data_IF_548735820384
#
_entry.id   IF_548735820384
#
_cell.length_a   1.000
_cell.length_b   1.000
_cell.length_c   1.000
_cell.angle_alpha   90.00
_cell.angle_beta   90.00
_cell.angle_gamma   90.00
#
_symmetry.space_group_name_H-M   'P 1'
#
loop_
_entity.id
_entity.type
_entity.pdbx_description
1 polymer ?
#
# COMPACT_ATOMS: atom_id res chain seq x y z
N UNK A 1 30.06 -13.48 -12.54
CA UNK A 1 29.11 -14.81 -13.23
C UNK A 1 27.87 -14.68 -12.29
N UNK A 2 26.65 -14.51 -13.61
CA UNK A 2 25.47 -14.84 -12.86
C UNK A 2 25.14 -16.03 -12.87
N UNK A 3 24.93 -16.89 -11.64
CA UNK A 3 24.46 -18.50 -11.59
C UNK A 3 23.22 -18.10 -11.33
N UNK A 4 22.69 -19.02 -12.68
CA UNK A 4 21.03 -18.87 -12.61
C UNK A 4 20.46 -19.41 -11.21
N UNK A 5 19.61 -18.61 -10.98
CA UNK A 5 18.74 -18.58 -9.54
C UNK A 5 17.75 -19.32 -10.01
N UNK A 6 17.36 -20.79 -9.49
CA UNK A 6 15.72 -21.58 -9.39
C UNK A 6 15.03 -21.23 -8.51
N UNK A 7 13.88 -21.39 -8.86
CA UNK A 7 13.23 -20.81 -7.41
C UNK A 7 13.08 -21.89 -6.91
N UNK A 8 12.83 -22.26 -5.58
CA UNK A 8 13.15 -22.38 -4.18
C UNK A 8 11.72 -23.85 -4.41
N UNK A 9 11.73 -24.70 -5.46
CA UNK A 9 10.28 -25.43 -5.12
C UNK A 9 10.50 -26.14 -3.72
N UNK A 10 8.89 -26.28 -3.37
CA UNK A 10 9.01 -27.40 -2.42
C UNK A 10 9.33 -28.77 -3.01
N UNK A 11 10.40 -28.96 -2.73
CA UNK A 11 10.37 -30.94 -3.31
C UNK A 11 10.28 -32.17 -2.19
N UNK A 12 9.79 -32.91 -2.44
CA UNK A 12 9.34 -33.85 -1.29
C UNK A 12 10.06 -34.08 0.28
N UNK A 13 11.26 -33.64 0.29
CA UNK A 13 12.26 -33.77 1.43
C UNK A 13 11.67 -32.19 2.44
N UNK A 14 11.54 -31.11 1.43
CA UNK A 14 11.51 -29.63 2.40
C UNK A 14 9.83 -30.22 2.99
N UNK A 15 8.78 -30.45 1.80
CA UNK A 15 7.50 -30.79 2.43
C UNK A 15 7.49 -31.92 3.69
N UNK A 16 8.27 -32.62 3.84
CA UNK A 16 7.92 -33.45 4.72
C UNK A 16 8.97 -33.04 5.91
N UNK A 17 9.57 -32.67 5.81
CA UNK A 17 10.39 -31.42 7.07
C UNK A 17 8.94 -30.21 7.54
N UNK A 18 8.80 -29.07 6.41
CA UNK A 18 7.86 -28.42 6.89
C UNK A 18 6.26 -29.07 7.39
N UNK A 19 6.19 -30.06 6.86
CA UNK A 19 4.54 -31.03 7.40
C UNK A 19 5.14 -31.51 9.02
N UNK A 20 6.13 -32.22 9.52
CA UNK A 20 6.98 -31.88 10.56
C UNK A 20 7.00 -30.88 11.67
N UNK A 21 7.14 -29.53 11.00
CA UNK A 21 7.17 -28.87 11.94
C UNK A 21 5.48 -27.68 11.87
N UNK A 22 4.81 -28.03 11.20
CA UNK A 22 3.52 -27.85 10.85
C UNK A 22 2.80 -28.82 12.41
N UNK A 23 3.33 -29.93 12.32
CA UNK A 23 2.21 -30.69 13.36
C UNK A 23 3.03 -30.17 14.91
N UNK A 24 4.24 -29.92 14.63
CA UNK A 24 4.71 -29.63 16.28
C UNK A 24 4.67 -28.39 16.82
N UNK A 25 4.39 -27.05 16.03
CA UNK A 25 4.22 -25.43 16.04
C UNK A 25 2.65 -25.50 17.23
N UNK A 26 3.03 -24.36 17.96
CA UNK A 26 2.16 -23.46 18.40
C UNK A 26 1.54 -22.33 18.27
N UNK A 27 2.69 -22.11 17.34
CA UNK A 27 2.34 -20.71 16.81
C UNK A 27 1.65 -20.26 15.19
N UNK A 28 0.77 -19.80 15.12
CA UNK A 28 -0.13 -19.53 13.89
C UNK A 28 1.74 -18.90 12.58
N UNK A 29 1.73 -19.20 11.31
CA UNK A 29 2.53 -18.52 10.71
C UNK A 29 2.23 -17.91 9.52
N UNK A 30 1.75 -16.64 9.39
CA UNK A 30 1.24 -16.16 8.50
C UNK A 30 2.34 -14.87 7.49
N UNK A 31 1.79 -14.60 6.36
CA UNK A 31 3.04 -13.59 5.54
C UNK A 31 2.90 -12.18 5.53
N UNK A 32 3.65 -11.46 5.51
CA UNK A 32 3.91 -10.14 5.45
C UNK A 32 3.60 -10.04 3.12
N UNK A 33 2.83 -9.73 2.91
CA UNK A 33 2.67 -9.67 1.80
C UNK A 33 1.41 -8.10 1.05
N UNK A 34 1.97 -7.67 0.58
CA UNK A 34 1.54 -6.41 -0.17
C UNK A 34 0.95 -6.40 -1.46
N UNK A 35 1.15 -7.34 -2.10
CA UNK A 35 0.92 -7.84 -3.79
C UNK A 35 0.49 -9.31 -3.92
N UNK A 36 -1.02 -9.06 -4.71
CA UNK A 36 -1.24 -10.57 -5.40
C UNK A 36 -0.31 -11.68 -5.50
N UNK A 37 0.61 -11.38 -6.22
CA UNK A 37 1.81 -11.87 -6.17
C UNK A 37 2.30 -12.69 -5.41
N UNK A 38 2.58 -11.61 -3.76
CA UNK A 38 3.15 -12.28 -2.66
C UNK A 38 2.25 -13.00 -2.18
N UNK A 39 1.05 -12.79 -2.00
CA UNK A 39 -0.12 -13.57 -1.37
C UNK A 39 -0.10 -15.12 -2.48
N UNK A 40 -0.16 -14.71 -3.44
CA UNK A 40 -0.05 -16.27 -3.95
C UNK A 40 1.12 -17.10 -3.76
N UNK A 41 2.15 -16.66 -3.59
CA UNK A 41 3.42 -17.66 -3.17
C UNK A 41 3.47 -17.67 -1.46
N UNK A 42 2.89 -17.16 -0.72
CA UNK A 42 2.37 -17.05 1.12
C UNK A 42 1.83 -18.12 0.67
N UNK A 43 0.20 -18.39 -0.38
CA UNK A 43 -0.60 -19.47 -0.45
C UNK A 43 -0.20 -20.63 -0.61
N UNK A 44 1.10 -20.61 -1.92
CA UNK A 44 1.96 -22.28 -2.11
C UNK A 44 2.61 -22.53 -1.04
N UNK A 45 3.08 -21.87 -0.06
CA UNK A 45 4.17 -21.94 1.04
C UNK A 45 2.93 -22.36 2.25
N UNK A 46 1.78 -22.44 2.05
CA UNK A 46 0.80 -23.04 3.03
C UNK A 46 0.66 -21.97 4.70
N UNK A 47 0.87 -20.58 4.11
CA UNK A 47 1.03 -19.80 5.09
C UNK A 47 -0.67 -19.93 5.99
N UNK A 48 -0.76 -19.47 7.30
CA UNK A 48 -2.50 -19.46 7.70
C UNK A 48 -2.81 -18.07 7.52
N UNK A 49 -2.34 -17.32 6.41
CA UNK A 49 -3.06 -15.87 6.24
C UNK A 49 -1.75 -14.61 6.31
N UNK A 50 -2.10 -13.70 5.89
CA UNK A 50 -1.86 -12.30 5.94
C UNK A 50 -1.55 -11.92 7.48
N UNK A 51 0.03 -11.49 8.10
CA UNK A 51 -0.11 -10.86 8.78
C UNK A 51 -0.06 -9.49 9.06
N UNK A 52 0.28 -9.01 8.06
CA UNK A 52 0.68 -7.34 7.19
C UNK A 52 0.96 -7.36 6.33
N UNK A 53 -0.40 -6.60 5.56
CA UNK A 53 -0.93 -6.38 4.06
C UNK A 53 -0.50 -4.65 4.40
N UNK A 54 0.44 -4.37 3.60
CA UNK A 54 0.85 -2.27 3.70
C UNK A 54 0.39 -2.31 2.50
N UNK A 55 -1.00 -1.46 2.54
CA UNK A 55 -1.81 -0.50 1.85
C UNK A 55 -0.91 0.47 0.82
N UNK A 56 0.08 0.83 1.21
CA UNK A 56 1.33 1.83 0.57
C UNK A 56 1.28 1.31 -0.63
N UNK A 57 2.08 0.62 -0.55
CA UNK A 57 2.29 -0.13 -1.89
C UNK A 57 1.51 -0.09 -3.12
N UNK A 58 0.14 0.03 -2.81
CA UNK A 58 -1.41 0.16 -3.87
C UNK A 58 -1.35 1.38 -3.82
N UNK A 59 -0.25 2.33 -3.56
CA UNK A 59 -0.74 4.14 -4.36
C UNK A 59 0.65 4.11 -5.27
N UNK A 60 1.68 3.43 -4.96
CA UNK A 60 3.13 4.32 -5.80
C UNK A 60 2.99 3.18 -7.30
N UNK A 61 2.14 2.84 -8.01
CA UNK A 61 1.75 2.93 -9.39
C UNK A 61 1.36 4.32 -9.56
N UNK A 62 1.82 4.42 -11.31
CA UNK A 62 2.31 5.83 -11.55
C UNK A 62 0.44 6.61 -11.84
N UNK A 63 0.00 5.77 -12.12
CA UNK A 63 -1.55 6.32 -12.53
C UNK A 63 -2.34 6.62 -10.71
N UNK A 64 -1.74 5.84 -10.14
CA UNK A 64 -2.49 6.25 -8.54
C UNK A 64 -1.83 7.14 -8.36
N UNK A 65 -0.71 7.28 -8.23
CA UNK A 65 0.58 7.74 -7.40
C UNK A 65 0.00 9.87 -7.88
N UNK A 66 -0.06 9.96 -9.23
CA UNK A 66 -1.04 11.14 -9.55
C UNK A 66 -1.89 11.57 -8.75
N UNK A 67 -3.23 10.54 -8.90
CA UNK A 67 -4.50 10.69 -8.38
C UNK A 67 -3.87 11.34 -7.15
N UNK A 68 -3.24 11.07 -5.67
CA UNK A 68 -2.52 11.02 -4.80
C UNK A 68 -1.88 12.56 -4.32
N UNK A 69 -1.14 12.60 -5.43
CA UNK A 69 -0.71 13.97 -5.77
C UNK A 69 -1.53 15.25 -5.94
N UNK A 70 -2.51 14.97 -6.73
CA UNK A 70 -3.74 15.72 -6.86
C UNK A 70 -4.61 16.05 -5.07
N UNK A 71 -4.33 15.03 -4.56
CA UNK A 71 -4.94 15.15 -3.45
C UNK A 71 -4.05 15.66 -2.16
N UNK A 72 -3.27 15.52 -2.40
CA UNK A 72 -2.06 16.36 -1.44
C UNK A 72 -2.07 18.33 -1.34
N UNK A 73 -2.63 18.42 -3.19
CA UNK A 73 -2.49 19.09 -3.33
C UNK A 73 -3.52 20.07 -3.11
N UNK A 74 -4.87 19.33 -3.18
CA UNK A 74 -6.20 20.15 -2.59
C UNK A 74 -6.69 21.06 -1.32
N UNK A 75 -7.17 22.28 -1.52
CA UNK A 75 -7.16 23.05 -0.49
C UNK A 75 -8.64 22.70 -0.07
N UNK A 76 -9.43 22.15 -0.13
CA UNK A 76 -10.44 22.18 1.03
C UNK A 76 -10.95 20.30 0.83
N UNK A 77 -11.72 19.75 2.06
CA UNK A 77 -12.33 18.74 1.73
C UNK A 77 -12.81 17.87 0.34
N UNK A 78 -13.84 18.66 0.10
CA UNK A 78 -14.64 18.09 -0.58
C UNK A 78 -13.61 17.43 -1.98
N UNK A 79 -12.54 18.82 -1.97
CA UNK A 79 -11.64 18.36 -3.34
C UNK A 79 -10.63 17.42 -2.99
N UNK A 80 -10.54 16.86 -1.90
CA UNK A 80 -9.82 15.78 -1.47
C UNK A 80 -10.95 14.37 -1.18
N UNK A 81 -11.91 14.59 -1.30
CA UNK A 81 -12.90 13.38 -1.20
C UNK A 81 -12.89 13.00 -2.23
N UNK A 82 -13.19 14.37 -3.74
CA UNK A 82 -13.32 13.67 -5.01
C UNK A 82 -11.96 12.91 -5.73
N UNK A 83 -10.80 13.25 -5.43
CA UNK A 83 -9.28 12.47 -5.63
C UNK A 83 -9.49 11.12 -4.89
N UNK A 84 -10.05 11.31 -4.09
CA UNK A 84 -9.99 9.86 -2.62
C UNK A 84 -11.11 8.72 -3.36
N UNK A 85 -12.34 9.32 -3.83
CA UNK A 85 -13.34 8.92 -4.73
C UNK A 85 -12.74 7.62 -5.99
N UNK A 86 -12.00 8.33 -6.70
CA UNK A 86 -11.00 7.94 -7.60
C UNK A 86 -10.12 7.10 -7.34
N UNK A 87 -9.44 6.80 -6.16
CA UNK A 87 -8.77 5.54 -5.72
C UNK A 87 -9.33 4.52 -5.52
N UNK A 88 -10.73 4.94 -4.74
CA UNK A 88 -11.48 3.61 -4.10
C UNK A 88 -11.61 2.71 -5.08
N UNK A 89 -11.91 2.69 -6.32
CA UNK A 89 -12.60 1.51 -7.37
C UNK A 89 -11.05 1.07 -7.38
N UNK A 90 -10.08 1.66 -7.40
CA UNK A 90 -8.59 1.07 -7.70
C UNK A 90 -7.97 0.43 -6.32
N UNK A 91 -8.21 0.78 -5.52
CA UNK A 91 -8.14 -0.15 -3.95
C UNK A 91 -8.69 -0.73 -3.96
N UNK A 92 -10.14 -1.31 -4.31
CA UNK A 92 -10.94 -1.94 -4.07
C UNK A 92 -10.63 -3.24 -4.92
N UNK A 93 -10.55 -3.24 -6.22
CA UNK A 93 -9.77 -4.15 -7.03
C UNK A 93 -8.74 -5.16 -6.38
N UNK A 94 -7.76 -4.33 -5.93
CA UNK A 94 -6.77 -4.66 -5.21
C UNK A 94 -6.78 -5.94 -3.97
N UNK A 95 -7.61 -5.22 -2.89
CA UNK A 95 -8.24 -5.72 -2.16
C UNK A 95 -9.10 -7.53 -2.16
N UNK A 96 -9.88 -7.47 -3.91
CA UNK A 96 -11.10 -8.34 -3.98
C UNK A 96 -9.84 -9.31 -4.10
N UNK A 97 -8.75 -8.85 -5.33
CA UNK A 97 -7.95 -9.90 -5.93
C UNK A 97 -7.44 -10.45 -4.60
N UNK A 98 -6.67 -10.06 -3.73
CA UNK A 98 -6.13 -10.27 -2.24
C UNK A 98 -7.05 -11.30 -1.58
N UNK A 99 -8.14 -10.99 -1.16
CA UNK A 99 -9.21 -11.84 -0.56
C UNK A 99 -9.01 -13.42 -1.29
N UNK A 100 -9.98 -12.93 -2.62
CA UNK A 100 -9.76 -14.33 -3.50
C UNK A 100 -8.79 -15.46 -3.42
N UNK A 101 -7.25 -14.63 -3.28
CA UNK A 101 -6.06 -15.42 -3.15
C UNK A 101 -6.12 -16.03 -2.01
N UNK A 102 -6.48 -15.85 -0.58
CA UNK A 102 -6.48 -15.80 0.92
C UNK A 102 -8.05 -16.36 1.40
N UNK A 103 -8.75 -16.86 0.07
CA UNK A 103 -10.00 -17.38 0.73
C UNK A 103 -9.78 -18.28 2.13
N UNK A 104 -10.72 -18.01 2.80
CA UNK A 104 -10.84 -18.54 3.98
C UNK A 104 -9.44 -18.80 5.38
N UNK A 105 -9.02 -17.32 4.90
CA UNK A 105 -7.49 -17.61 5.49
C UNK A 105 -7.97 -15.59 6.22
N UNK A 106 -7.25 -15.23 7.20
CA UNK A 106 -7.18 -13.96 7.93
C UNK A 106 -6.09 -12.96 6.64
N UNK A 107 -6.59 -11.79 6.30
CA UNK A 107 -5.87 -10.99 6.17
C UNK A 107 -5.48 -9.49 6.87
N UNK A 108 -4.69 -9.30 7.59
CA UNK A 108 -4.42 -8.38 8.07
C UNK A 108 -4.14 -6.85 7.67
N UNK A 109 -5.00 -5.91 7.22
CA UNK A 109 -4.53 -4.86 6.68
C UNK A 109 -4.21 -3.89 7.36
N UNK A 110 -2.90 -2.91 7.32
CA UNK A 110 -2.72 -1.87 7.56
C UNK A 110 -2.51 -0.81 6.63
N UNK A 111 -3.40 0.58 7.34
CA UNK A 111 -4.00 1.64 6.67
C UNK A 111 -2.72 2.40 6.28
N UNK A 112 -2.55 3.81 5.31
CA UNK A 112 -1.46 4.28 5.04
C UNK A 112 -1.05 4.75 6.31
N UNK A 113 0.45 4.37 6.24
CA UNK A 113 1.39 4.76 7.54
C UNK A 113 2.24 5.52 6.57
N UNK A 114 3.07 6.10 5.79
CA UNK A 114 3.87 7.08 5.24
C UNK A 114 3.45 8.60 5.28
N UNK A 115 4.17 9.19 5.71
CA UNK A 115 4.01 10.61 5.43
C UNK A 115 3.77 11.35 4.24
N UNK A 116 2.82 11.85 3.83
CA UNK A 116 2.39 12.46 2.94
C UNK A 116 3.79 12.91 1.23
N UNK A 117 5.12 13.27 2.03
CA UNK A 117 5.63 13.91 1.31
C UNK A 117 6.69 12.72 0.82
N UNK A 118 6.16 11.28 1.18
CA UNK A 118 7.10 10.54 0.50
C UNK A 118 6.26 10.39 -0.93
N UNK A 119 4.85 10.89 -1.43
CA UNK A 119 4.35 10.43 -2.80
C UNK A 119 5.00 11.64 -3.20
N UNK A 120 5.55 12.62 -3.12
CA UNK A 120 5.97 13.78 -3.53
C UNK A 120 7.27 13.08 -4.84
N UNK A 121 8.03 14.11 -5.53
CA UNK A 121 9.18 14.27 -6.13
C UNK A 121 10.07 15.36 -5.80
N UNK A 122 11.13 14.51 -5.46
CA UNK A 122 12.30 15.07 -4.91
C UNK A 122 13.14 16.40 -5.60
N UNK A 123 13.39 15.59 -7.29
CA UNK A 123 13.95 16.57 -8.18
C UNK A 123 13.28 17.32 -8.62
N UNK A 124 13.86 18.35 -9.89
CA UNK A 124 13.58 19.31 -10.04
C UNK A 124 12.63 18.98 -11.44
N UNK A 125 13.03 18.23 -11.84
CA UNK A 125 12.12 17.49 -13.00
C UNK A 125 11.38 17.69 -13.05
N UNK A 126 11.18 16.05 -11.64
CA UNK A 126 9.88 15.92 -11.22
C UNK A 126 8.68 17.00 -10.38
N UNK A 127 9.75 18.00 -9.77
CA UNK A 127 8.77 19.14 -9.83
C UNK A 127 7.93 19.71 -10.43
N UNK A 128 8.69 20.03 -11.79
CA UNK A 128 8.19 20.43 -13.13
C UNK A 128 6.98 19.90 -13.84
N UNK A 129 7.13 18.45 -14.11
CA UNK A 129 6.00 17.72 -14.19
C UNK A 129 5.06 17.53 -13.55
N UNK A 130 4.82 17.64 -12.07
CA UNK A 130 4.15 17.70 -10.83
C UNK A 130 3.26 18.95 -11.24
N UNK A 131 4.08 20.24 -11.71
CA UNK A 131 3.66 21.86 -11.78
C UNK A 131 2.52 21.68 -13.05
N UNK A 132 3.24 20.88 -14.23
CA UNK A 132 2.22 20.85 -15.15
C UNK A 132 1.20 20.14 -15.24
N UNK A 133 1.18 19.10 -14.67
CA UNK A 133 0.04 17.88 -13.95
C UNK A 133 -0.93 18.43 -13.56
N UNK A 134 -0.70 19.28 -12.63
CA UNK A 134 -1.24 19.93 -11.49
C UNK A 134 -2.35 20.90 -12.28
N UNK A 135 -1.36 21.83 -12.82
CA UNK A 135 -2.25 22.91 -14.09
C UNK A 135 -1.36 24.18 -12.50
N UNK A 136 -0.85 24.36 -11.96
CA UNK A 136 -0.38 24.81 -10.86
C UNK A 136 1.36 25.92 -11.30
N UNK A 137 1.74 26.88 -10.97
CA UNK A 137 2.86 27.51 -10.44
C UNK A 137 3.81 26.47 -10.13
N UNK A 138 5.18 26.08 -10.73
CA UNK A 138 6.02 25.59 -10.28
C UNK A 138 6.36 26.28 -8.66
N UNK A 139 6.64 27.49 -8.74
CA UNK A 139 6.62 28.44 -7.12
C UNK A 139 6.08 27.80 -5.98
N UNK A 140 4.58 27.48 -6.61
CA UNK A 140 3.36 27.25 -5.53
C UNK A 140 3.65 25.51 -4.73
N UNK A 141 4.29 24.68 -6.23
CA UNK A 141 3.92 23.48 -5.71
C UNK A 141 5.91 23.44 -5.07
N UNK A 142 6.62 23.94 -5.29
CA UNK A 142 7.65 24.21 -4.82
C UNK A 142 7.78 24.52 -3.29
N UNK A 143 7.32 25.46 -2.96
CA UNK A 143 7.01 25.68 -1.82
C UNK A 143 5.65 24.97 -0.83
N UNK A 144 5.03 24.48 -1.52
CA UNK A 144 4.23 23.63 -0.83
C UNK A 144 5.18 22.21 -0.52
N UNK A 145 5.52 21.57 -1.39
CA UNK A 145 6.58 20.41 -1.14
C UNK A 145 7.67 20.87 0.31
N UNK A 146 8.01 22.08 0.00
CA UNK A 146 9.25 22.23 0.85
C UNK A 146 8.28 22.61 2.19
N UNK A 147 6.72 22.92 2.41
CA UNK A 147 5.94 23.03 4.17
C UNK A 147 6.17 21.66 4.28
N UNK A 148 5.98 20.27 3.60
CA UNK A 148 5.79 19.07 4.15
C UNK A 148 6.74 18.56 4.15
N UNK A 149 7.81 18.97 3.75
CA UNK A 149 9.27 18.20 4.39
C UNK A 149 9.51 18.05 5.75
N UNK A 150 9.51 17.02 6.53
CA UNK A 150 9.95 17.40 7.92
C UNK A 150 11.29 16.44 8.18
N UNK A 151 11.98 16.94 9.52
CA UNK A 151 13.22 17.33 9.79
C UNK A 151 13.30 15.57 10.20
N UNK A 152 12.65 15.18 10.79
CA UNK A 152 12.65 13.18 10.99
C UNK A 152 11.20 12.94 10.92
N UNK A 153 11.00 12.19 9.54
CA UNK A 153 10.20 11.60 8.78
C UNK A 153 9.43 10.52 9.80
N UNK A 154 10.13 9.52 10.64
CA UNK A 154 10.01 8.56 11.51
C UNK A 154 9.10 8.67 12.18
N UNK A 155 9.32 10.04 12.76
CA UNK A 155 8.12 10.74 13.63
C UNK A 155 7.34 11.87 13.61
N UNK A 156 7.20 12.14 12.54
CA UNK A 156 6.34 13.37 11.96
C UNK A 156 4.79 12.84 11.91
N UNK A 157 4.27 13.40 10.90
CA UNK A 157 2.73 13.68 10.04
C UNK A 157 2.02 12.56 9.72
N UNK A 158 2.39 10.99 10.56
CA UNK A 158 2.48 9.94 9.49
C UNK A 158 1.56 8.82 10.06
N UNK A 159 1.09 7.84 9.93
CA UNK A 159 0.06 6.88 10.12
C UNK A 159 -1.53 7.10 11.21
N UNK A 160 -1.14 6.70 11.90
CA UNK A 160 -2.77 7.27 12.56
C UNK A 160 -2.64 8.85 13.09
N UNK A 161 -1.61 9.27 12.89
CA UNK A 161 -1.62 11.37 13.10
C UNK A 161 -2.30 11.62 11.60
N UNK A 162 -1.99 10.85 10.74
CA UNK A 162 -2.48 11.29 9.53
C UNK A 162 -3.77 11.23 9.19
N UNK A 163 -4.25 9.71 9.78
CA UNK A 163 -5.62 9.89 9.86
C UNK A 163 -6.51 10.55 10.25
N UNK A 164 -5.90 11.07 11.71
CA UNK A 164 -6.63 12.14 12.54
C UNK A 164 -7.14 13.47 11.54
N UNK A 165 -5.54 13.67 10.78
CA UNK A 165 -5.62 14.80 10.49
C UNK A 165 -5.97 15.25 8.47
N UNK A 166 -6.35 14.11 8.06
CA UNK A 166 -6.72 13.84 6.61
C UNK A 166 -8.12 12.58 7.24
N UNK A 167 -8.99 12.69 7.81
CA UNK A 167 -9.69 11.62 8.03
C UNK A 167 -10.53 10.94 6.70
N UNK A 168 -10.52 11.61 5.65
CA UNK A 168 -11.17 11.12 4.23
C UNK A 168 -10.05 9.86 3.55
N UNK A 169 -8.84 9.88 3.65
CA UNK A 169 -7.92 8.73 3.47
C UNK A 169 -8.30 7.53 4.06
N UNK A 170 -8.26 7.35 5.43
CA UNK A 170 -8.53 5.93 6.44
C UNK A 170 -10.30 5.57 6.02
N UNK A 171 -11.55 6.83 5.53
CA UNK A 171 -13.05 6.50 5.47
C UNK A 171 -12.76 5.81 3.92
N UNK A 172 -11.66 6.28 2.92
CA UNK A 172 -11.85 5.48 1.97
C UNK A 172 -11.34 4.21 1.68
N UNK A 173 -10.32 3.85 2.23
CA UNK A 173 -9.27 2.51 2.65
C UNK A 173 -10.58 2.08 3.48
N UNK A 174 -10.88 2.14 4.52
CA UNK A 174 -12.30 1.45 4.77
C UNK A 174 -13.13 1.06 4.29
N UNK A 175 -13.95 1.85 3.65
CA UNK A 175 -15.01 1.79 2.60
C UNK A 175 -14.13 0.53 1.41
N UNK A 176 -12.90 0.65 1.30
CA UNK A 176 -11.99 -0.16 -0.31
C UNK A 176 -12.44 -1.85 0.52
N UNK A 177 -11.96 -1.78 1.81
CA UNK A 177 -12.14 -3.05 2.35
C UNK A 177 -13.26 -3.68 2.27
N UNK A 178 -14.06 -2.95 3.22
CA UNK A 178 -15.81 -3.53 3.54
C UNK A 178 -16.20 -3.63 1.92
N UNK A 179 -16.12 -3.10 0.93
CA UNK A 179 -17.04 -3.28 -0.39
C UNK A 179 -16.18 -4.42 -1.13
N UNK A 180 -14.75 -4.58 -1.11
CA UNK A 180 -14.25 -6.07 -1.26
C UNK A 180 -14.32 -6.99 -0.54
N UNK A 181 -14.71 -6.61 0.55
CA UNK A 181 -14.62 -8.49 1.36
C UNK A 181 -15.82 -8.42 1.36
N UNK A 182 -17.42 -7.82 0.77
CA UNK A 182 -18.98 -8.26 0.32
C UNK A 182 -19.04 -8.67 -1.45
N UNK A 183 -18.08 -8.32 -2.41
CA UNK A 183 -17.76 -8.55 -3.39
C UNK A 183 -17.57 -9.87 -3.98
#
# INVERSE_FOLDING_TARGET
GHVETVEAGLDDAVTVLLTWADELRDIGIRANADTPRDAQTAKNFHADGIGLCRSEHMFFEADRLSVMREMIFSENEADRATSLERLLPMQRADFTELFQIMEGKPVCIRLLDPPLHEFLPADRIGLRDLAETLNLPLSKVTERVAQMSEYNPMLGLRGVRLGITVPEIYDMQARAIFEAAID
#
